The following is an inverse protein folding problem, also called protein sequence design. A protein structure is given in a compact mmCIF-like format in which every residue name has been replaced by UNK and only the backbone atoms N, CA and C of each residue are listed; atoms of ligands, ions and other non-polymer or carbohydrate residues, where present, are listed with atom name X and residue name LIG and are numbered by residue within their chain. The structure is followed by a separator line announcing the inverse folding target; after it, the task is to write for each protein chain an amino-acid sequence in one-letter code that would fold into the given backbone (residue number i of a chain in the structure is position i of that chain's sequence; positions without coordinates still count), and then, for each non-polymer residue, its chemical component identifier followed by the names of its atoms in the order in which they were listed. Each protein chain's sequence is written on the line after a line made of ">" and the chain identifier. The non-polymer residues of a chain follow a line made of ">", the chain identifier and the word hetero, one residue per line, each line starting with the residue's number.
data_IF_957682708277
#
_entry.id   IF_957682708277
#
_cell.length_a   1.000
_cell.length_b   1.000
_cell.length_c   1.000
_cell.angle_alpha   90.00
_cell.angle_beta   90.00
_cell.angle_gamma   90.00
#
_symmetry.space_group_name_H-M   'P 1'
#
loop_
_entity.id
_entity.type
_entity.pdbx_description
1 polymer ?
#
# COMPACT_ATOMS: atom_id res chain seq x y z
N UNK A 1 -1.35 -18.82 4.85
CA UNK A 1 -1.16 -17.19 4.29
C UNK A 1 -2.65 -16.46 4.27
N UNK A 2 -2.77 -15.60 5.57
CA UNK A 2 -4.09 -14.69 5.07
C UNK A 2 -3.51 -13.60 4.04
N UNK A 3 -4.56 -13.13 2.77
CA UNK A 3 -3.91 -11.38 2.57
C UNK A 3 -4.62 -10.50 3.70
N UNK A 4 -4.05 -9.23 3.10
CA UNK A 4 -4.15 -8.17 4.28
C UNK A 4 -6.08 -8.32 4.59
N UNK A 5 -6.80 -7.96 3.03
CA UNK A 5 -8.23 -8.11 3.17
C UNK A 5 -8.70 -9.13 3.99
N UNK A 6 -7.95 -10.38 4.32
CA UNK A 6 -8.48 -11.46 5.48
C UNK A 6 -8.15 -11.59 6.80
N UNK A 7 -6.78 -10.60 6.93
CA UNK A 7 -5.96 -10.90 8.28
C UNK A 7 -6.85 -9.23 8.99
N UNK A 8 -7.03 -8.05 8.00
CA UNK A 8 -7.74 -6.92 8.34
C UNK A 8 -9.18 -6.60 8.05
N UNK A 9 -10.16 -7.25 8.30
CA UNK A 9 -11.64 -7.27 7.85
C UNK A 9 -11.91 -5.85 7.91
N UNK A 10 -11.80 -5.15 8.90
CA UNK A 10 -12.22 -4.14 9.06
C UNK A 10 -11.77 -2.91 8.46
N UNK A 11 -10.14 -3.45 8.21
CA UNK A 11 -9.86 -2.49 7.02
C UNK A 11 -10.24 -2.26 5.48
N UNK A 12 -9.86 -0.74 5.01
CA UNK A 12 -10.53 -0.58 3.54
C UNK A 12 -9.14 -0.51 2.68
N UNK A 13 -9.19 -1.14 1.91
CA UNK A 13 -7.91 -1.18 1.08
C UNK A 13 -7.98 -0.24 0.14
N UNK A 14 -7.95 0.83 -0.97
CA UNK A 14 -8.04 1.42 -1.74
C UNK A 14 -6.51 1.57 -2.93
N UNK A 15 -6.81 1.41 -3.79
CA UNK A 15 -5.77 1.71 -5.15
C UNK A 15 -5.99 1.98 -6.18
N UNK A 16 -5.42 3.72 -6.43
CA UNK A 16 -5.47 4.33 -8.05
C UNK A 16 -4.20 3.97 -8.83
N UNK A 17 -4.69 3.53 -9.70
CA UNK A 17 -3.50 3.58 -10.61
C UNK A 17 -3.59 4.88 -11.45
N UNK A 18 -2.27 5.36 -11.49
CA UNK A 18 -1.97 6.51 -12.14
C UNK A 18 -1.09 5.86 -13.53
N UNK A 19 -1.66 6.72 -14.72
CA UNK A 19 -1.14 6.95 -16.10
C UNK A 19 0.38 7.85 -16.44
N UNK A 20 0.44 8.74 -15.37
CA UNK A 20 0.87 9.72 -15.87
C UNK A 20 2.56 9.53 -16.29
N UNK A 21 3.29 11.04 -16.36
CA UNK A 21 4.55 10.73 -16.52
C UNK A 21 5.49 9.81 -15.71
N UNK A 22 5.30 9.17 -14.47
CA UNK A 22 5.38 8.23 -13.55
C UNK A 22 4.54 7.19 -13.19
N UNK A 23 4.67 5.90 -14.26
CA UNK A 23 3.19 4.92 -13.85
C UNK A 23 3.69 4.59 -12.77
N UNK A 24 2.59 4.52 -11.89
CA UNK A 24 2.46 3.90 -10.46
C UNK A 24 1.19 3.67 -9.99
N UNK A 25 0.80 3.01 -9.05
CA UNK A 25 -0.36 2.73 -8.17
C UNK A 25 -0.12 3.22 -6.68
N UNK A 26 -1.69 3.82 -6.42
CA UNK A 26 -1.07 4.82 -5.10
C UNK A 26 -1.82 3.64 -4.38
N UNK A 27 -1.51 2.84 -3.18
CA UNK A 27 -2.66 2.12 -2.12
C UNK A 27 -2.51 3.19 -0.93
N UNK A 28 -3.76 2.92 -0.32
CA UNK A 28 -4.17 4.04 0.96
C UNK A 28 -5.02 2.17 1.60
N UNK A 29 -4.69 2.50 3.16
CA UNK A 29 -5.00 2.06 3.89
C UNK A 29 -6.43 2.96 4.60
N UNK A 30 -7.58 2.20 4.81
CA UNK A 30 -7.92 3.13 5.87
C UNK A 30 -8.96 2.44 7.53
N UNK A 31 -8.49 2.62 8.29
CA UNK A 31 -9.69 1.88 9.44
C UNK A 31 -8.97 2.65 10.78
N UNK A 32 -8.70 1.40 11.63
CA UNK A 32 -8.24 1.80 12.93
C UNK A 32 -6.25 1.78 12.75
N UNK A 33 -5.94 2.77 13.04
CA UNK A 33 -4.27 3.04 12.93
C UNK A 33 -3.22 1.81 13.57
N UNK A 34 -3.86 0.95 14.56
CA UNK A 34 -3.01 -0.08 14.47
C UNK A 34 -3.15 -0.98 13.47
N UNK A 35 -3.74 -1.45 13.11
CA UNK A 35 -4.42 -1.69 12.30
C UNK A 35 -3.84 -1.69 11.03
N UNK A 36 -3.90 -0.06 10.51
CA UNK A 36 -3.05 0.01 9.60
C UNK A 36 -1.61 0.01 9.65
N UNK A 37 -1.12 0.70 10.71
CA UNK A 37 0.60 0.06 10.73
C UNK A 37 1.11 -1.72 10.79
N UNK A 38 0.16 -2.47 11.09
CA UNK A 38 0.39 -3.55 10.97
C UNK A 38 0.45 -4.45 9.50
N UNK A 39 -0.77 -3.89 8.86
CA UNK A 39 -1.12 -4.20 7.83
C UNK A 39 0.07 -3.21 6.56
N UNK A 40 0.14 -2.30 6.70
CA UNK A 40 1.14 -1.30 6.18
C UNK A 40 2.76 -1.74 6.04
N UNK A 41 2.89 -2.65 7.10
CA UNK A 41 4.63 -2.98 7.70
C UNK A 41 4.59 -4.37 6.44
N UNK A 42 3.27 -5.23 6.14
CA UNK A 42 3.31 -6.20 5.52
C UNK A 42 2.91 -6.16 4.68
N UNK A 43 2.60 -5.44 4.04
CA UNK A 43 2.84 -4.55 2.23
C UNK A 43 4.05 -4.52 2.31
N UNK A 44 4.79 -3.79 3.10
CA UNK A 44 5.95 -3.11 2.37
C UNK A 44 6.55 -4.05 1.93
N UNK A 45 7.03 -5.13 3.30
CA UNK A 45 7.82 -6.58 3.25
C UNK A 45 7.47 -7.06 1.99
N UNK A 46 6.16 -7.31 1.36
CA UNK A 46 5.60 -7.77 0.73
C UNK A 46 6.17 -7.28 -0.65
N UNK A 47 6.23 -6.42 -0.74
CA UNK A 47 6.46 -5.27 -2.19
C UNK A 47 8.17 -5.41 -2.30
N UNK A 48 9.07 -5.51 -1.02
CA UNK A 48 10.27 -5.42 -1.30
C UNK A 48 10.65 -7.11 -1.69
N UNK A 49 9.98 -8.01 -1.33
CA UNK A 49 10.21 -9.55 -1.45
C UNK A 49 10.00 -9.42 -2.62
N UNK A 50 9.15 -8.68 -3.22
CA UNK A 50 8.41 -8.75 -5.03
C UNK A 50 9.73 -8.26 -5.69
N UNK A 51 10.17 -7.40 -5.46
CA UNK A 51 10.85 -6.59 -5.73
C UNK A 51 10.60 -5.10 -6.49
N UNK A 52 9.84 -4.45 -6.04
CA UNK A 52 8.89 -3.27 -6.66
C UNK A 52 9.71 -2.36 -5.48
N UNK A 53 9.80 -0.96 -6.40
CA UNK A 53 10.27 -0.34 -5.87
C UNK A 53 8.99 0.37 -5.00
N UNK A 54 8.86 1.42 -3.68
CA UNK A 54 7.91 2.21 -3.28
C UNK A 54 8.16 3.23 -2.91
N UNK A 55 7.63 4.43 -2.47
CA UNK A 55 7.49 5.31 -1.54
C UNK A 55 6.52 5.86 -0.61
N UNK A 56 6.23 6.81 0.30
CA UNK A 56 5.76 6.82 1.05
C UNK A 56 5.03 8.50 0.88
N UNK A 57 5.82 9.17 -0.23
CA UNK A 57 5.57 10.14 -0.94
C UNK A 57 5.53 10.07 -2.70
N UNK A 58 4.21 11.13 -2.75
CA UNK A 58 4.27 11.19 -4.40
C UNK A 58 5.59 12.15 -4.77
N UNK A 59 6.10 11.73 -5.50
CA UNK A 59 7.53 12.16 -6.17
C UNK A 59 6.99 13.31 -6.77
N UNK A 60 7.01 14.88 -5.61
CA UNK A 60 6.38 16.22 -6.64
C UNK A 60 7.01 16.53 -7.97
N UNK A 61 6.22 16.15 -9.11
CA UNK A 61 6.64 16.36 -10.16
C UNK A 61 6.85 18.03 -9.67
N UNK A 62 8.10 18.87 -10.24
CA UNK A 62 8.03 20.13 -10.14
C UNK A 62 7.46 20.64 -11.96
#
# INVERSE_FOLDING_TARGET
>A
MGTIAQDYPELRLSSLPHHGQQPHIELSLRGNNESIIKAMKLMTEAIDIAGFSWSDQLGESK
#
